data_IF_842949510470
#
_entry.id   IF_842949510470
#
_cell.length_a   1.000
_cell.length_b   1.000
_cell.length_c   1.000
_cell.angle_alpha   90.00
_cell.angle_beta   90.00
_cell.angle_gamma   90.00
#
_symmetry.space_group_name_H-M   'P 1'
#
loop_
_entity.id
_entity.type
_entity.pdbx_description
1 polymer ?
#
# COMPACT_ATOMS: atom_id res chain seq x y z
N UNK A 1 -0.43 3.15 17.96
CA UNK A 1 -1.74 3.76 19.11
C UNK A 1 -1.93 5.10 18.21
N UNK A 2 -3.50 5.18 18.00
CA UNK A 2 -3.67 6.35 16.95
C UNK A 2 -3.50 7.45 17.55
N UNK A 3 -3.24 7.94 18.79
CA UNK A 3 -2.72 9.58 19.39
C UNK A 3 -1.35 9.48 18.89
N UNK A 4 -0.73 8.44 18.68
CA UNK A 4 0.73 9.03 18.56
C UNK A 4 0.64 9.92 16.67
N UNK A 5 -0.38 9.12 16.33
CA UNK A 5 -0.13 9.74 14.41
C UNK A 5 -0.25 10.90 14.64
N UNK A 6 -1.28 11.91 15.63
CA UNK A 6 -1.98 12.92 15.22
C UNK A 6 -0.93 13.69 15.87
N UNK A 7 0.60 13.82 16.54
CA UNK A 7 1.76 14.05 17.25
C UNK A 7 2.97 14.32 16.54
N UNK A 8 2.73 13.51 15.43
CA UNK A 8 3.86 13.79 14.15
C UNK A 8 4.09 14.91 13.59
N UNK A 9 5.51 14.99 13.29
CA UNK A 9 6.04 16.29 12.17
C UNK A 9 5.37 15.78 10.52
N UNK A 10 4.44 16.73 10.09
CA UNK A 10 3.91 16.78 8.60
C UNK A 10 5.03 16.89 7.71
N UNK A 11 5.28 15.82 6.72
CA UNK A 11 6.10 16.38 5.76
C UNK A 11 5.28 16.90 4.95
N UNK A 12 5.46 17.89 3.81
CA UNK A 12 4.38 18.92 3.09
C UNK A 12 3.01 19.04 3.16
N UNK A 13 2.89 18.56 4.72
CA UNK A 13 1.52 18.45 5.46
C UNK A 13 0.60 17.87 5.26
N UNK A 14 1.49 16.87 5.29
CA UNK A 14 0.38 15.16 5.46
C UNK A 14 1.51 14.56 6.59
N UNK A 15 0.31 13.61 7.42
CA UNK A 15 1.07 12.58 8.57
C UNK A 15 1.54 11.43 7.72
N UNK A 16 2.69 11.05 7.84
CA UNK A 16 3.08 9.91 6.73
C UNK A 16 3.59 8.78 7.83
N UNK A 17 2.87 7.49 8.03
CA UNK A 17 3.26 6.44 8.69
C UNK A 17 4.40 5.68 8.50
N UNK A 18 5.34 5.92 7.01
CA UNK A 18 6.70 5.44 7.22
C UNK A 18 7.94 6.25 7.73
N UNK A 19 7.32 7.27 7.91
CA UNK A 19 8.42 8.93 8.07
C UNK A 19 8.21 8.11 9.82
N UNK A 20 7.10 8.25 10.77
CA UNK A 20 6.50 7.43 11.70
C UNK A 20 7.71 6.33 12.03
N UNK A 21 6.98 5.24 11.24
CA UNK A 21 8.35 3.95 11.54
C UNK A 21 9.72 4.22 11.69
N UNK A 22 10.11 4.84 10.53
CA UNK A 22 11.81 5.50 10.25
C UNK A 22 12.00 6.05 11.46
N UNK A 23 11.26 6.80 11.95
CA UNK A 23 11.94 7.44 13.58
C UNK A 23 12.34 6.94 14.44
N UNK A 24 11.55 5.21 14.53
CA UNK A 24 12.16 4.48 15.59
C UNK A 24 13.49 3.95 15.75
N UNK A 25 13.75 3.17 17.19
CA UNK A 25 15.37 2.96 17.02
C UNK A 25 15.28 1.77 16.23
N UNK A 26 16.28 1.18 15.93
CA UNK A 26 16.73 0.35 14.88
C UNK A 26 15.97 -0.02 13.18
N UNK A 27 15.62 1.37 13.09
CA UNK A 27 14.71 1.54 11.77
C UNK A 27 15.80 2.75 10.93
N UNK A 28 16.36 2.26 9.89
CA UNK A 28 17.31 2.89 9.24
C UNK A 28 16.80 3.31 7.67
N UNK A 29 16.68 4.65 7.10
CA UNK A 29 16.17 5.03 5.74
C UNK A 29 17.63 4.44 5.24
N UNK A 30 17.05 3.94 3.91
CA UNK A 30 18.23 3.62 2.65
C UNK A 30 18.56 5.01 1.87
N UNK A 31 17.90 5.94 2.01
CA UNK A 31 17.98 7.23 1.47
C UNK A 31 17.15 8.52 1.50
N UNK A 32 17.70 10.23 1.24
CA UNK A 32 16.34 11.27 1.72
C UNK A 32 15.44 10.71 0.48
N UNK A 33 15.49 10.24 -0.78
CA UNK A 33 14.42 9.86 -1.64
C UNK A 33 14.18 8.45 -1.71
N UNK A 34 14.36 7.39 -0.96
CA UNK A 34 14.29 6.21 -0.69
C UNK A 34 12.60 5.69 -0.42
N UNK A 35 11.94 4.91 -0.76
CA UNK A 35 11.05 4.20 -0.37
C UNK A 35 11.38 3.19 0.10
N UNK A 36 12.35 2.62 0.40
CA UNK A 36 13.01 1.63 1.99
C UNK A 36 13.30 1.67 2.94
N UNK A 37 13.42 1.18 3.86
CA UNK A 37 13.78 0.94 5.24
C UNK A 37 14.50 0.12 5.75
N UNK A 38 15.49 -0.77 6.54
CA UNK A 38 15.89 -1.26 6.59
C UNK A 38 15.75 -1.18 8.43
N UNK A 39 15.32 -2.64 8.67
CA UNK A 39 15.47 -3.07 9.88
C UNK A 39 16.46 -3.70 10.69
N UNK A 40 17.42 -2.99 11.57
CA UNK A 40 18.11 -4.31 12.34
C UNK A 40 19.31 -4.67 11.06
N UNK A 41 19.22 -3.81 10.54
CA UNK A 41 20.60 -4.56 9.27
C UNK A 41 20.08 -5.38 8.52
N UNK A 42 18.66 -5.61 8.43
CA UNK A 42 17.83 -6.11 6.78
C UNK A 42 17.78 -5.81 5.79
N UNK A 43 17.89 -6.00 4.51
CA UNK A 43 17.83 -5.42 3.46
C UNK A 43 16.24 -5.11 3.60
N UNK A 44 15.77 -3.62 2.33
CA UNK A 44 14.31 -3.25 2.59
C UNK A 44 13.52 -4.07 1.79
N UNK A 45 13.69 -5.38 0.96
CA UNK A 45 13.29 -6.34 0.70
C UNK A 45 12.68 -7.57 1.54
N UNK A 46 13.32 -7.39 2.59
CA UNK A 46 13.10 -8.70 3.29
C UNK A 46 12.11 -8.08 4.92
N UNK A 47 11.84 -6.87 4.64
CA UNK A 47 10.67 -6.49 5.20
C UNK A 47 8.97 -7.07 4.58
N UNK A 48 7.95 -7.10 5.49
CA UNK A 48 7.19 -7.20 4.78
C UNK A 48 6.23 -5.82 5.44
N UNK A 49 5.21 -5.66 4.32
CA UNK A 49 4.24 -4.27 4.45
C UNK A 49 2.68 -4.98 3.97
N UNK A 50 1.96 -4.60 4.88
CA UNK A 50 0.48 -5.28 4.79
C UNK A 50 -0.57 -4.24 5.12
N UNK A 51 -1.36 -4.39 4.15
CA UNK A 51 -2.51 -3.34 4.35
C UNK A 51 -3.72 -4.30 4.24
N UNK A 52 -4.22 -4.43 5.72
CA UNK A 52 -5.60 -5.06 5.52
C UNK A 52 -5.53 -6.55 5.15
N UNK A 53 -4.30 -6.96 5.57
CA UNK A 53 -3.65 -8.30 5.49
C UNK A 53 -3.03 -8.41 4.49
N UNK A 54 -3.18 -7.91 3.42
CA UNK A 54 -2.54 -7.74 1.70
C UNK A 54 -1.18 -7.19 1.43
N UNK A 55 -0.22 -7.78 0.55
CA UNK A 55 0.80 -7.33 0.30
C UNK A 55 0.99 -5.70 -0.17
N UNK A 56 1.39 -4.74 0.13
CA UNK A 56 1.95 -3.66 -0.70
C UNK A 56 3.32 -3.94 -0.88
N UNK A 57 3.64 -3.90 -2.38
CA UNK A 57 4.69 -3.94 -2.80
C UNK A 57 6.06 -2.74 -2.95
N UNK A 58 5.13 -1.38 -3.31
CA UNK A 58 5.97 -0.06 -3.56
C UNK A 58 4.91 0.48 -2.47
N UNK A 59 5.71 1.00 -1.24
CA UNK A 59 4.82 1.29 0.09
C UNK A 59 5.02 2.94 -0.43
N UNK A 60 5.34 3.37 -0.82
CA UNK A 60 5.67 5.33 -1.17
C UNK A 60 5.28 5.29 -2.67
N UNK A 61 5.10 6.44 -2.75
CA UNK A 61 4.51 7.63 -3.75
C UNK A 61 5.75 8.65 -4.15
N UNK A 62 6.22 9.14 -5.05
CA UNK A 62 6.77 10.19 -5.72
C UNK A 62 8.36 9.50 -5.16
N UNK A 63 8.78 8.60 -5.32
CA UNK A 63 10.21 7.90 -5.22
C UNK A 63 10.77 8.36 -3.16
N UNK A 64 9.66 7.70 -2.83
CA UNK A 64 9.38 7.88 -0.90
C UNK A 64 9.13 9.52 -0.40
N UNK A 65 8.61 10.17 -1.09
CA UNK A 65 8.02 11.72 -0.29
C UNK A 65 6.85 11.51 -0.11
N UNK A 66 5.97 10.90 -0.30
CA UNK A 66 4.72 10.36 0.23
C UNK A 66 4.46 9.21 0.81
N UNK A 67 3.78 8.73 1.45
CA UNK A 67 3.34 6.94 2.40
C UNK A 67 2.27 7.29 1.07
N UNK A 68 2.27 5.33 0.44
CA UNK A 68 0.79 4.91 0.15
C UNK A 68 0.09 4.88 1.21
N UNK A 69 0.12 4.88 2.24
CA UNK A 69 -0.66 4.90 3.68
C UNK A 69 -1.33 6.15 3.57
N UNK A 70 -2.70 6.37 3.32
CA UNK A 70 -3.51 7.75 3.74
C UNK A 70 -3.72 7.26 5.18
N UNK A 71 -3.02 8.12 6.13
CA UNK A 71 -3.31 8.72 7.65
C UNK A 71 -4.73 8.48 7.47
N UNK A 72 -5.81 9.27 7.25
CA UNK A 72 -7.16 9.30 7.33
C UNK A 72 -8.10 7.95 7.10
N UNK A 73 -7.21 6.81 6.90
CA UNK A 73 -7.91 5.29 6.20
C UNK A 73 -7.29 4.48 7.03
N UNK A 74 -6.12 5.27 7.84
CA UNK A 74 -5.35 4.01 8.54
C UNK A 74 -6.64 4.05 10.00
N UNK A 75 -6.43 2.91 11.18
CA UNK A 75 -7.28 2.81 12.38
C UNK A 75 -6.07 2.56 12.81
N UNK A 76 -4.24 1.56 12.61
CA UNK A 76 -3.45 1.49 13.51
C UNK A 76 -2.31 0.72 12.54
N UNK A 77 -1.40 1.24 13.22
CA UNK A 77 -0.45 0.56 12.56
C UNK A 77 0.87 -0.19 13.96
N UNK A 78 0.96 -1.53 13.39
CA UNK A 78 1.68 -2.28 14.38
C UNK A 78 3.21 -2.33 13.93
N UNK A 79 4.31 -2.63 14.16
CA UNK A 79 5.50 -2.66 13.93
C UNK A 79 6.19 -4.22 14.66
N UNK A 80 7.05 -4.58 14.13
CA UNK A 80 7.18 -6.23 14.30
C UNK A 80 8.74 -5.81 14.12
N UNK A 81 9.91 -5.96 14.76
CA UNK A 81 11.08 -5.46 14.33
C UNK A 81 12.18 -6.94 15.38
N UNK A 82 11.00 -7.40 16.20
CA UNK A 82 11.89 -8.87 16.49
C UNK A 82 10.32 -9.56 17.35
N UNK A 83 10.35 -10.48 16.75
CA UNK A 83 9.42 -11.42 17.72
C UNK A 83 8.17 -11.36 17.16
N UNK A 84 8.58 -11.61 15.49
CA UNK A 84 7.40 -11.83 14.61
C UNK A 84 6.60 -12.85 15.16
N UNK A 85 4.80 -12.54 15.06
CA UNK A 85 4.21 -13.94 15.53
C UNK A 85 4.27 -14.70 14.10
N UNK A 86 3.42 -15.95 14.88
CA UNK A 86 4.11 -16.84 13.59
C UNK A 86 2.66 -16.55 12.56
N UNK A 87 1.85 -15.71 12.76
CA UNK A 87 1.07 -15.38 11.62
C UNK A 87 1.33 -14.49 10.55
N UNK A 88 2.68 -14.32 10.68
CA UNK A 88 3.73 -13.75 9.53
C UNK A 88 4.76 -14.09 8.92
N UNK A 89 4.51 -14.80 8.01
CA UNK A 89 5.32 -15.42 7.45
C UNK A 89 6.18 -14.44 5.85
N UNK A 90 6.73 -15.23 5.16
CA UNK A 90 7.44 -14.81 3.65
C UNK A 90 8.63 -13.86 3.79
N UNK A 91 8.92 -13.05 4.97
CA UNK A 91 10.24 -12.19 5.64
C UNK A 91 10.71 -11.91 6.86
N UNK A 92 11.80 -12.09 7.00
CA UNK A 92 12.65 -12.63 7.56
C UNK A 92 13.28 -11.33 9.07
N UNK A 93 13.38 -9.89 7.95
CA UNK A 93 13.60 -8.37 8.89
C UNK A 93 12.88 -7.80 9.59
N UNK A 94 11.49 -7.19 9.19
CA UNK A 94 10.72 -6.80 10.14
C UNK A 94 8.61 -7.15 9.53
N UNK A 95 8.23 -6.93 10.56
CA UNK A 95 6.59 -6.88 9.13
C UNK A 95 6.12 -5.86 10.01
N UNK A 96 5.40 -4.38 8.73
CA UNK A 96 4.41 -3.24 9.12
C UNK A 96 2.99 -3.96 8.63
N UNK A 97 2.03 -3.60 9.57
CA UNK A 97 0.83 -4.30 10.17
C UNK A 97 0.09 -3.01 10.11
N UNK A 98 -0.49 -2.38 8.88
CA UNK A 98 -1.61 -1.66 8.66
C UNK A 98 -2.75 -1.83 8.76
N UNK A 99 -3.64 -1.49 9.70
CA UNK A 99 -4.98 -1.64 9.63
C UNK A 99 -6.17 -0.83 9.04
N UNK A 100 -6.95 -0.30 7.87
CA UNK A 100 -7.64 0.50 7.74
C UNK A 100 -9.09 0.54 9.03
N UNK A 101 -9.37 1.83 8.73
CA UNK A 101 -10.21 2.32 9.52
C UNK A 101 -12.00 2.04 8.95
N UNK A 102 -12.57 1.88 10.07
CA UNK A 102 -13.97 1.66 9.42
C UNK A 102 -14.77 3.05 9.53
N UNK A 103 -15.58 3.60 8.51
CA UNK A 103 -16.57 4.65 8.74
C UNK A 103 -17.13 5.25 9.95
N UNK A 104 -17.56 5.85 10.17
CA UNK A 104 -18.76 6.26 11.29
C UNK A 104 -19.72 5.82 10.92
N UNK A 105 -20.53 4.72 11.72
CA UNK A 105 -21.92 4.15 11.69
C UNK A 105 -23.31 5.42 12.24
N UNK A 106 -22.75 6.45 12.89
CA UNK A 106 -24.32 7.21 13.33
C UNK A 106 -24.27 8.45 12.34
N UNK A 107 -23.20 8.81 12.45
CA UNK A 107 -23.07 10.57 11.12
C UNK A 107 -22.22 10.43 9.59
N UNK A 108 -22.84 11.13 9.20
CA UNK A 108 -21.82 11.66 8.04
C UNK A 108 -20.74 12.25 8.29
N UNK A 109 -19.84 12.04 8.11
CA UNK A 109 -17.90 12.65 8.39
C UNK A 109 -17.45 13.12 7.19
N UNK A 110 -16.93 14.53 6.86
CA UNK A 110 -16.32 14.68 5.61
C UNK A 110 -14.91 15.67 6.18
N UNK A 111 -13.88 14.96 5.52
CA UNK A 111 -12.85 15.73 5.51
C UNK A 111 -11.95 16.34 4.17
N UNK A 112 -11.92 17.55 3.88
CA UNK A 112 -11.28 18.02 2.14
C UNK A 112 -10.26 18.76 3.21
N UNK A 113 -8.89 18.42 2.35
CA UNK A 113 -7.64 19.15 2.00
C UNK A 113 -7.02 19.54 0.68
N UNK A 114 -6.72 21.19 1.01
CA UNK A 114 -6.14 21.48 -0.04
C UNK A 114 -4.66 21.76 -0.03
N UNK A 115 -3.64 21.37 0.03
CA UNK A 115 -2.20 21.78 0.22
C UNK A 115 -1.51 22.33 -1.43
N UNK A 116 0.12 22.40 -0.80
CA UNK A 116 0.46 22.98 -2.25
C UNK A 116 0.35 21.95 -3.17
N UNK A 117 1.40 20.74 -2.76
CA UNK A 117 1.16 19.89 -3.63
C UNK A 117 0.05 18.57 -3.82
N UNK A 118 -0.59 18.43 -2.78
CA UNK A 118 -1.31 17.19 -2.31
C UNK A 118 -3.06 17.71 -2.11
N UNK A 119 -3.94 17.19 -2.97
CA UNK A 119 -5.35 17.33 -2.36
C UNK A 119 -5.61 16.19 -1.90
N UNK A 120 -6.59 16.15 -0.98
CA UNK A 120 -7.15 14.92 -0.34
C UNK A 120 -8.71 15.13 -0.07
N UNK A 121 -9.63 13.69 -0.19
CA UNK A 121 -10.95 13.86 0.34
C UNK A 121 -10.95 12.99 1.08
N UNK A 122 -11.64 12.58 2.06
CA UNK A 122 -12.69 11.04 3.08
C UNK A 122 -13.83 11.68 3.52
N UNK A 123 -14.40 10.89 3.24
CA UNK A 123 -15.66 10.39 3.10
C UNK A 123 -16.21 9.47 4.33
N UNK A 124 -17.19 9.73 5.32
CA UNK A 124 -17.27 8.21 6.32
C UNK A 124 -19.25 8.96 6.10
N UNK A 125 -19.59 7.56 5.69
CA UNK A 125 -21.40 7.76 5.10
C UNK A 125 -21.55 6.38 5.87
N UNK A 126 -22.70 6.36 6.55
CA UNK A 126 -23.54 5.41 7.42
C UNK A 126 -24.38 5.45 6.57
N UNK A 127 -24.34 3.95 5.71
CA UNK A 127 -25.64 3.40 4.89
C UNK A 127 -26.55 3.21 5.73
N UNK A 128 -26.68 2.05 6.80
CA UNK A 128 -27.57 1.24 7.90
C UNK A 128 -26.64 1.81 9.47
N UNK A 129 -28.28 2.58 9.66
CA UNK A 129 -27.29 3.67 11.22
C UNK A 129 -26.75 2.16 12.07
N UNK A 130 -25.94 2.18 13.31
CA UNK A 130 -25.18 1.32 14.22
C UNK A 130 -24.57 0.06 13.37
N UNK A 131 -25.10 0.06 11.99
CA UNK A 131 -24.83 -1.32 11.87
C UNK A 131 -24.21 -1.45 10.47
N UNK A 132 -24.21 -0.37 9.33
CA UNK A 132 -22.99 -0.03 7.82
C UNK A 132 -22.70 0.98 7.97
N UNK A 133 -22.08 0.94 7.38
CA UNK A 133 -20.99 2.25 6.98
C UNK A 133 -19.77 2.32 5.94
N UNK A 134 -19.78 3.04 4.95
CA UNK A 134 -19.00 2.98 3.82
C UNK A 134 -17.49 4.34 3.99
N UNK A 135 -16.54 4.09 4.47
CA UNK A 135 -15.45 4.84 3.78
C UNK A 135 -15.14 5.48 2.60
N UNK A 136 -14.91 6.02 2.27
CA UNK A 136 -14.16 6.46 0.24
C UNK A 136 -13.18 7.72 0.98
N UNK A 137 -12.12 7.68 0.21
CA UNK A 137 -10.80 8.66 0.27
C UNK A 137 -10.02 8.29 -0.94
N UNK A 138 -10.36 9.68 -1.38
CA UNK A 138 -9.26 9.94 -2.31
C UNK A 138 -8.45 10.99 -2.30
N UNK A 139 -7.07 10.76 -3.25
CA UNK A 139 -5.85 11.93 -3.03
C UNK A 139 -5.06 11.68 -4.09
N UNK A 140 -4.95 12.98 -4.09
CA UNK A 140 -3.90 13.37 -5.83
C UNK A 140 -3.12 13.89 -5.61
N UNK A 141 -1.91 14.61 -6.05
CA UNK A 141 -0.92 15.58 -6.22
C UNK A 141 -1.02 16.30 -7.78
N UNK A 142 -0.53 17.38 -7.70
CA UNK A 142 -0.38 18.44 -8.82
C UNK A 142 1.41 18.70 -8.80
N UNK A 143 2.06 18.64 -8.68
CA UNK A 143 3.60 18.20 -8.84
C UNK A 143 4.30 19.36 -9.85
N UNK A 144 3.72 19.22 -10.97
CA UNK A 144 4.43 19.49 -12.28
C UNK A 144 4.34 21.06 -12.31
N UNK A 145 3.91 21.79 -11.47
CA UNK A 145 4.18 23.31 -11.40
C UNK A 145 5.38 23.61 -10.97
N UNK A 146 5.69 22.56 -9.76
CA UNK A 146 7.10 22.94 -9.04
C UNK A 146 8.43 22.67 -9.93
N UNK A 147 7.92 21.65 -10.43
CA UNK A 147 9.21 21.21 -11.72
C UNK A 147 9.44 22.02 -12.66
N UNK A 148 8.20 23.03 -12.92
CA UNK A 148 8.34 24.01 -14.37
C UNK A 148 9.18 25.32 -13.40
N UNK A 149 8.72 25.20 -12.35
CA UNK A 149 10.07 26.22 -11.78
C UNK A 149 11.63 26.07 -11.81
N UNK A 150 11.87 24.78 -12.08
CA UNK A 150 13.16 24.80 -11.77
C UNK A 150 14.32 24.99 -13.18
N UNK A 151 15.28 25.62 -12.99
CA UNK A 151 16.17 26.47 -14.22
C UNK A 151 16.20 25.01 -14.97
N UNK A 152 16.46 25.43 -16.40
CA UNK A 152 16.49 25.00 -17.73
C UNK A 152 17.71 23.80 -17.49
N UNK A 153 19.14 24.57 -16.58
CA UNK A 153 20.04 23.57 -16.34
C UNK A 153 20.18 22.51 -15.69
N UNK A 154 18.93 22.50 -15.01
CA UNK A 154 18.85 21.65 -13.84
C UNK A 154 18.48 19.62 -14.61
N UNK A 155 17.83 19.93 -16.33
CA UNK A 155 17.54 18.51 -16.48
C UNK A 155 15.54 18.19 -16.39
N UNK A 156 15.24 18.90 -15.56
CA UNK A 156 13.76 18.35 -14.80
C UNK A 156 12.96 19.78 -14.98
N UNK A 157 13.10 20.64 -15.89
CA UNK A 157 12.11 21.30 -16.20
C UNK A 157 10.96 21.10 -16.57
N UNK A 158 11.10 20.39 -17.81
CA UNK A 158 10.10 19.55 -18.45
C UNK A 158 9.41 17.92 -17.77
N UNK A 159 10.06 18.21 -16.35
CA UNK A 159 9.38 16.53 -15.89
C UNK A 159 7.69 16.92 -15.23
N UNK A 160 7.45 15.45 -15.17
CA UNK A 160 6.32 15.87 -14.86
C UNK A 160 6.11 14.50 -13.81
N UNK A 161 6.10 14.94 -12.32
CA UNK A 161 5.60 13.91 -11.49
C UNK A 161 4.17 14.25 -10.92
N UNK A 162 3.23 12.89 -10.50
CA UNK A 162 2.26 12.61 -9.77
C UNK A 162 2.22 11.39 -9.62
N UNK A 163 1.39 11.47 -8.06
CA UNK A 163 0.27 10.15 -8.00
C UNK A 163 -1.20 10.41 -7.87
N UNK A 164 -2.04 9.36 -7.63
CA UNK A 164 -3.71 9.29 -7.13
C UNK A 164 -3.49 7.88 -6.62
N UNK A 165 -4.19 7.94 -5.19
CA UNK A 165 -5.06 6.76 -4.69
C UNK A 165 -6.08 7.54 -4.48
N UNK A 166 -6.67 6.00 -4.50
CA UNK A 166 -8.17 5.89 -4.23
C UNK A 166 -8.46 4.74 -2.98
N UNK A 167 -9.41 4.87 -2.20
CA UNK A 167 -9.70 3.43 -1.19
C UNK A 167 -11.00 3.73 -0.67
N UNK A 168 -11.46 2.62 -0.19
CA UNK A 168 -12.80 2.08 0.19
C UNK A 168 -13.19 1.11 1.33
N UNK A 169 -13.50 1.36 2.38
CA UNK A 169 -14.05 0.73 3.54
C UNK A 169 -15.07 0.01 3.40
N UNK A 170 -16.10 -0.97 3.17
CA UNK A 170 -17.85 -1.26 3.45
C UNK A 170 -17.09 -1.72 4.49
N UNK A 171 -18.27 -1.24 5.99
CA UNK A 171 -17.93 -2.31 6.94
C UNK A 171 -19.42 -2.95 7.57
N UNK A 172 -19.79 -4.04 7.59
CA UNK A 172 -21.17 -4.31 7.79
C UNK A 172 -21.05 -4.92 9.49
N UNK A 173 -21.86 -4.85 10.38
CA UNK A 173 -22.43 -5.46 11.32
C UNK A 173 -23.46 -6.27 11.21
N UNK A 174 -23.52 -7.69 11.42
CA UNK A 174 -24.77 -8.75 11.16
C UNK A 174 -25.73 -8.40 12.73
N UNK A 175 -24.40 -8.68 13.38
CA UNK A 175 -24.60 -8.79 15.06
C UNK A 175 -23.64 -8.88 15.93
N UNK A 176 -23.85 -9.03 17.25
CA UNK A 176 -22.99 -8.29 18.23
C UNK A 176 -21.18 -9.89 17.91
N UNK A 177 -21.97 -10.56 17.17
CA UNK A 177 -20.84 -12.09 17.01
C UNK A 177 -20.49 -11.72 15.60
N UNK A 178 -20.89 -11.64 14.97
CA UNK A 178 -20.52 -11.48 13.43
C UNK A 178 -20.27 -10.19 12.38
N UNK A 179 -19.28 -10.07 11.71
CA UNK A 179 -18.52 -8.61 11.42
C UNK A 179 -18.21 -8.69 9.88
N UNK A 180 -18.25 -8.55 9.20
CA UNK A 180 -17.81 -8.19 7.62
C UNK A 180 -17.29 -6.63 7.62
N UNK A 181 -15.46 -6.86 7.06
CA UNK A 181 -15.37 -5.08 6.58
C UNK A 181 -14.41 -6.14 5.13
N UNK A 182 -14.74 -5.15 4.43
CA UNK A 182 -14.19 -5.00 2.89
C UNK A 182 -13.59 -3.86 2.66
N UNK A 183 -12.14 -4.00 2.51
CA UNK A 183 -11.13 -3.16 1.97
C UNK A 183 -11.01 -2.72 0.22
N UNK A 184 -10.92 -1.69 -0.25
CA UNK A 184 -10.34 -1.79 -1.64
C UNK A 184 -9.07 -0.96 -1.41
N UNK A 185 -7.84 -0.59 -2.09
CA UNK A 185 -6.98 0.45 -2.40
C UNK A 185 -6.12 0.10 -3.55
N UNK A 186 -6.38 1.36 -4.48
CA UNK A 186 -5.62 1.18 -5.35
C UNK A 186 -4.88 2.50 -5.54
N UNK A 187 -3.88 2.60 -5.98
CA UNK A 187 -2.91 3.65 -6.19
C UNK A 187 -2.21 3.65 -7.87
N UNK A 188 -1.78 4.91 -8.58
CA UNK A 188 -1.21 5.18 -9.14
C UNK A 188 -0.04 6.49 -9.36
N UNK A 189 1.39 5.81 -9.67
CA UNK A 189 2.55 6.88 -9.72
C UNK A 189 2.87 7.12 -11.16
N UNK A 190 3.01 8.22 -11.83
CA UNK A 190 3.97 8.20 -12.87
C UNK A 190 4.78 9.65 -12.94
N UNK A 191 6.16 9.44 -13.74
CA UNK A 191 7.28 9.75 -13.54
C UNK A 191 7.03 10.03 -14.81
N UNK A 192 7.80 11.58 -15.79
CA UNK A 192 8.81 11.66 -16.38
C UNK A 192 10.05 12.80 -16.14
N UNK A 193 11.36 12.36 -15.77
CA UNK A 193 12.10 13.31 -15.66
C UNK A 193 12.28 14.33 -17.63
N UNK A 194 12.09 13.70 -17.98
CA UNK A 194 12.09 14.63 -19.16
C UNK A 194 11.33 13.40 -20.08
N UNK A 195 11.29 14.24 -21.42
CA UNK A 195 10.47 13.74 -22.60
C UNK A 195 10.88 11.97 -23.06
N UNK A 196 11.57 12.00 -22.85
CA UNK A 196 12.32 10.43 -23.64
C UNK A 196 12.28 9.66 -22.51
N UNK A 197 11.96 9.52 -20.69
CA UNK A 197 11.71 8.72 -19.87
C UNK A 197 11.26 8.86 -19.37
N UNK A 198 9.88 7.99 -19.23
CA UNK A 198 8.69 7.97 -18.57
C UNK A 198 8.66 6.83 -17.40
N UNK A 199 8.47 6.34 -16.12
CA UNK A 199 8.27 5.61 -15.28
C UNK A 199 6.66 5.59 -14.74
N UNK A 200 6.05 4.48 -14.35
CA UNK A 200 4.91 4.22 -13.95
C UNK A 200 4.83 2.85 -12.96
N UNK A 201 4.50 3.38 -12.33
CA UNK A 201 4.08 2.16 -10.73
C UNK A 201 2.66 2.11 -10.44
N UNK A 202 1.89 1.01 -9.79
CA UNK A 202 0.83 0.82 -9.25
C UNK A 202 0.75 -0.09 -8.15
N UNK A 203 0.04 -0.07 -7.25
CA UNK A 203 -0.91 -0.93 -6.57
C UNK A 203 -1.93 -0.76 -6.22
N UNK A 204 -2.73 -2.34 -6.56
CA UNK A 204 -3.91 -2.91 -6.10
C UNK A 204 -4.31 -3.50 -4.65
N UNK A 205 -5.04 -3.77 -3.96
CA UNK A 205 -5.32 -4.17 -2.34
C UNK A 205 -7.16 -4.20 -2.44
N UNK A 206 -7.38 -5.24 -2.55
CA UNK A 206 -8.66 -5.50 -2.33
C UNK A 206 -9.08 -7.10 -1.58
N UNK A 207 -9.73 -6.62 -0.09
CA UNK A 207 -9.81 -7.67 0.70
C UNK A 207 -10.94 -7.84 1.56
N UNK A 208 -11.62 -8.68 1.87
CA UNK A 208 -12.81 -8.90 3.11
C UNK A 208 -12.19 -9.95 4.06
N UNK A 209 -13.00 -9.29 5.12
CA UNK A 209 -12.66 -9.78 6.37
C UNK A 209 -13.82 -10.49 7.23
N UNK A 210 -13.98 -11.39 7.49
CA UNK A 210 -14.78 -11.64 8.08
C UNK A 210 -14.17 -12.38 9.92
N UNK A 211 -14.93 -11.43 10.84
CA UNK A 211 -14.94 -11.90 11.99
C UNK A 211 -16.19 -13.02 13.02
N UNK A 212 -16.09 -13.43 13.48
CA UNK A 212 -17.06 -13.98 14.24
C UNK A 212 -16.61 -14.77 15.36
N UNK A 213 -17.49 -14.55 16.23
CA UNK A 213 -17.56 -15.12 18.13
C UNK A 213 -17.88 -16.21 17.90
N UNK A 214 -17.16 -17.28 18.31
CA UNK A 214 -17.94 -18.50 18.22
C UNK A 214 -18.46 -18.54 19.98
N UNK A 215 -17.67 -18.40 20.63
CA UNK A 215 -18.02 -18.16 22.20
C UNK A 215 -16.96 -17.37 22.88
N UNK A 216 -17.62 -17.20 24.00
CA UNK A 216 -16.96 -16.26 25.05
C UNK A 216 -15.48 -16.48 25.10
N UNK A 217 -14.39 -17.27 24.61
CA UNK A 217 -13.15 -17.87 24.91
C UNK A 217 -12.69 -18.08 23.16
N UNK A 218 -13.32 -18.51 22.35
CA UNK A 218 -12.95 -18.24 20.71
C UNK A 218 -13.33 -17.68 19.73
N UNK A 219 -12.73 -16.86 19.10
CA UNK A 219 -13.27 -16.10 18.15
C UNK A 219 -11.98 -16.36 16.93
N UNK A 220 -12.85 -16.48 16.12
CA UNK A 220 -12.32 -16.69 14.20
C UNK A 220 -12.21 -15.61 13.49
N UNK A 221 -11.17 -15.22 12.77
CA UNK A 221 -11.06 -14.35 11.79
C UNK A 221 -10.43 -14.87 10.51
N UNK A 222 -11.63 -14.76 9.29
CA UNK A 222 -11.15 -15.37 8.05
C UNK A 222 -10.73 -14.00 6.84
N UNK A 223 -10.05 -13.78 6.39
CA UNK A 223 -10.11 -13.04 4.93
C UNK A 223 -9.36 -13.94 3.92
N UNK A 224 -9.79 -13.55 3.13
CA UNK A 224 -9.58 -13.47 1.75
C UNK A 224 -8.69 -12.03 0.72
N UNK A 225 -8.33 -12.55 0.07
CA UNK A 225 -7.65 -10.95 -0.81
C UNK A 225 -6.78 -11.37 -2.22
N UNK A 226 -7.04 -9.98 -2.79
CA UNK A 226 -5.98 -9.93 -3.93
C UNK A 226 -5.33 -8.66 -3.85
N UNK A 227 -3.82 -8.43 -4.42
CA UNK A 227 -2.92 -7.73 -4.30
C UNK A 227 -2.24 -8.29 -5.91
N UNK A 228 -2.30 -6.68 -6.28
CA UNK A 228 -1.66 -6.49 -7.79
C UNK A 228 -0.64 -5.47 -7.51
N UNK A 229 0.89 -5.59 -7.98
CA UNK A 229 1.88 -4.50 -8.64
C UNK A 229 2.00 -4.66 -9.96
N UNK A 230 2.03 -3.23 -10.00
CA UNK A 230 2.55 -3.08 -11.82
C UNK A 230 4.01 -2.14 -11.98
N UNK A 231 4.83 -2.63 -12.60
CA UNK A 231 5.66 -1.24 -13.07
C UNK A 231 5.97 -1.21 -14.45
N UNK A 232 6.08 -0.10 -14.92
CA UNK A 232 6.45 -0.16 -16.06
C UNK A 232 7.42 1.30 -16.45
N UNK A 233 8.63 1.43 -17.31
CA UNK A 233 9.63 2.01 -17.78
C UNK A 233 9.35 2.30 -19.51
N UNK A 234 9.23 3.34 -19.63
CA UNK A 234 9.05 3.42 -21.03
C UNK A 234 10.46 4.84 -21.53
N UNK A 235 11.29 4.39 -22.32
CA UNK A 235 12.78 5.00 -22.85
C UNK A 235 12.37 5.19 -24.29
N UNK A 236 12.65 6.54 -24.75
CA UNK A 236 12.13 6.89 -25.85
C UNK A 236 13.13 8.14 -26.54
N UNK A 237 14.31 7.55 -25.95
CA UNK A 237 15.50 8.93 -26.65
C UNK A 237 16.12 8.61 -28.22
N UNK A 238 15.85 7.23 -28.39
CA UNK A 238 15.67 7.01 -29.97
C UNK A 238 14.32 6.58 -30.69
N UNK A 239 13.88 6.37 -31.23
CA UNK A 239 12.50 6.25 -31.91
C UNK A 239 12.82 4.63 -32.13
N UNK A 240 13.93 4.37 -32.88
CA UNK A 240 14.66 3.27 -33.61
C UNK A 240 14.67 2.05 -32.46
N UNK A 241 15.02 2.51 -31.01
CA UNK A 241 15.40 1.66 -29.84
C UNK A 241 14.38 1.88 -28.78
N UNK A 242 13.24 2.38 -29.20
CA UNK A 242 12.20 2.91 -28.08
C UNK A 242 11.39 1.66 -27.44
N UNK A 243 11.76 1.50 -26.31
CA UNK A 243 11.31 0.30 -25.58
C UNK A 243 10.50 0.21 -24.51
N UNK A 244 9.39 -0.55 -24.06
CA UNK A 244 9.38 -0.56 -22.32
C UNK A 244 9.68 -1.73 -21.96
N UNK A 245 10.46 -1.34 -20.74
CA UNK A 245 10.36 -2.33 -20.04
C UNK A 245 8.95 -2.61 -18.65
N UNK A 246 8.50 -3.79 -18.36
CA UNK A 246 7.41 -3.42 -17.70
C UNK A 246 7.01 -5.39 -17.03
N UNK A 247 6.94 -5.37 -15.66
CA UNK A 247 6.87 -6.40 -14.32
C UNK A 247 5.43 -6.01 -13.51
N UNK A 248 5.06 -7.68 -13.40
CA UNK A 248 3.66 -7.37 -12.43
C UNK A 248 3.88 -8.39 -11.48
N UNK A 249 3.12 -8.27 -10.26
CA UNK A 249 2.94 -9.53 -9.47
C UNK A 249 1.66 -9.08 -9.24
N UNK A 250 0.98 -10.13 -9.34
CA UNK A 250 -0.28 -10.82 -8.70
C UNK A 250 -0.49 -11.97 -7.68
N UNK A 251 -0.79 -11.55 -6.40
CA UNK A 251 -1.29 -12.27 -5.04
C UNK A 251 -2.29 -12.74 -4.60
N UNK A 252 -2.71 -13.72 -4.47
CA UNK A 252 -3.90 -14.24 -4.19
C UNK A 252 -3.59 -14.61 -2.38
N UNK A 253 -4.51 -14.29 -1.43
CA UNK A 253 -4.08 -14.78 -0.56
C UNK A 253 -5.81 -15.28 0.89
N UNK A 254 -5.65 -16.22 1.66
CA UNK A 254 -6.75 -16.52 2.17
C UNK A 254 -5.95 -17.08 3.78
N UNK A 255 -6.64 -16.93 4.38
CA UNK A 255 -6.16 -16.70 5.79
C UNK A 255 -7.36 -17.29 6.87
N UNK A 256 -7.36 -18.22 7.87
CA UNK A 256 -8.07 -18.58 8.74
C UNK A 256 -7.29 -18.10 9.91
N UNK A 257 -7.65 -17.45 11.11
CA UNK A 257 -6.56 -17.54 12.22
C UNK A 257 -7.75 -17.37 13.53
N UNK A 258 -7.55 -17.82 14.85
CA UNK A 258 -8.44 -18.25 15.68
C UNK A 258 -7.74 -18.03 16.97
N UNK A 259 -8.07 -17.14 17.55
CA UNK A 259 -7.90 -16.89 19.26
C UNK A 259 -8.57 -17.61 20.29
N UNK A 260 -8.02 -18.54 21.07
CA UNK A 260 -8.48 -19.01 21.87
C UNK A 260 -8.47 -18.59 23.26
N UNK A 261 -8.77 -17.62 24.01
CA UNK A 261 -8.40 -17.15 25.85
C UNK A 261 -8.81 -18.32 26.61
N UNK A 262 -8.13 -19.27 27.18
CA UNK A 262 -8.55 -19.95 28.53
C UNK A 262 -8.07 -19.02 29.43
N UNK A 263 -8.44 -19.25 30.71
CA UNK A 263 -8.82 -18.64 31.91
C UNK A 263 -7.00 -18.34 32.20
N UNK A 264 -5.80 -19.69 31.87
CA UNK A 264 -4.00 -19.20 32.33
C UNK A 264 -3.45 -19.53 30.55
N UNK A 265 -4.05 -19.39 29.65
CA UNK A 265 -3.43 -19.50 28.10
C UNK A 265 -4.30 -18.77 27.07
N UNK A 266 -3.17 -18.41 26.58
CA UNK A 266 -4.09 -18.00 25.06
C UNK A 266 -3.16 -18.07 23.70
N UNK A 267 -4.10 -18.85 23.35
CA UNK A 267 -3.68 -19.64 21.72
C UNK A 267 -4.24 -19.23 20.78
N UNK A 268 -2.84 -19.02 19.93
CA UNK A 268 -3.24 -18.14 18.49
C UNK A 268 -2.62 -19.55 17.65
N UNK A 269 -3.58 -19.93 16.33
CA UNK A 269 -3.33 -20.45 15.61
C UNK A 269 -4.10 -20.56 14.73
N UNK A 270 -3.74 -21.04 13.48
CA UNK A 270 -4.87 -20.50 11.97
C UNK A 270 -3.75 -21.81 10.94
N UNK A 271 -4.29 -21.32 9.69
CA UNK A 271 -3.78 -21.58 8.19
C UNK A 271 -3.81 -20.11 7.37
N UNK A 272 -2.76 -20.06 6.75
CA UNK A 272 -2.64 -19.29 5.59
C UNK A 272 -1.80 -19.49 4.34
N UNK A 273 -2.41 -19.23 2.96
CA UNK A 273 -2.08 -19.90 2.05
C UNK A 273 -1.94 -18.69 1.18
N UNK A 274 -0.83 -18.32 0.24
CA UNK A 274 -0.59 -17.15 -0.47
C UNK A 274 -0.52 -17.88 -2.10
N UNK A 275 -0.99 -17.24 -3.32
CA UNK A 275 -0.19 -17.70 -4.74
C UNK A 275 0.16 -16.67 -5.03
N UNK A 276 1.00 -16.85 -5.73
CA UNK A 276 1.77 -16.24 -6.53
C UNK A 276 1.56 -15.98 -7.99
N UNK A 277 1.40 -15.10 -8.80
CA UNK A 277 2.00 -15.21 -9.99
C UNK A 277 2.29 -13.77 -10.62
N UNK A 278 4.00 -14.36 -10.66
CA UNK A 278 4.64 -12.69 -11.36
C UNK A 278 5.19 -12.88 -12.92
N UNK A 279 4.55 -11.70 -13.50
CA UNK A 279 5.31 -11.27 -14.48
C UNK A 279 7.03 -10.85 -14.38
N UNK A 280 7.85 -12.16 -14.84
CA UNK A 280 9.28 -11.36 -14.11
C UNK A 280 9.79 -10.23 -15.02
N UNK A 281 9.34 -10.21 -16.13
CA UNK A 281 9.67 -8.99 -17.37
C UNK A 281 9.60 -9.16 -18.60
N UNK A 282 8.70 -7.80 -19.39
CA UNK A 282 8.58 -8.40 -20.54
C UNK A 282 9.06 -6.77 -21.26
N UNK A 283 10.06 -7.07 -22.11
CA UNK A 283 10.72 -5.95 -23.09
C UNK A 283 10.14 -5.67 -24.22
N UNK A 284 9.39 -4.78 -25.00
CA UNK A 284 8.72 -4.67 -25.77
C UNK A 284 8.90 -3.63 -26.13
N UNK A 285 8.82 -3.37 -27.79
CA UNK A 285 9.29 -2.43 -29.03
C UNK A 285 7.60 -1.60 -28.08
N UNK A 286 8.78 0.29 -28.56
CA UNK A 286 7.45 0.95 -28.31
C UNK A 286 7.55 2.12 -29.06
N UNK A 287 6.45 2.20 -29.81
CA UNK A 287 5.94 2.90 -31.22
C UNK A 287 6.26 1.99 -32.53
N UNK A 288 5.84 2.56 -33.91
CA UNK A 288 6.22 1.57 -34.78
C UNK A 288 7.58 1.76 -35.37
N UNK A 289 8.24 2.57 -35.18
CA UNK A 289 9.40 2.47 -36.05
C UNK A 289 10.48 1.96 -35.28
N UNK A 290 10.31 1.49 -33.69
CA UNK A 290 11.30 0.76 -32.81
C UNK A 290 11.95 -0.66 -33.95
N UNK A 291 12.65 -0.70 -33.43
CA UNK A 291 13.32 -1.97 -33.88
C UNK A 291 13.95 -3.19 -33.11
N UNK A 292 13.28 -2.63 -31.42
CA UNK A 292 13.48 -3.77 -30.49
C UNK A 292 12.64 -4.65 -30.48
N UNK A 293 13.86 -5.37 -30.17
CA UNK A 293 12.90 -7.18 -30.57
C UNK A 293 11.95 -7.48 -28.72
N UNK A 294 11.00 -8.12 -29.55
CA UNK A 294 10.08 -8.54 -28.16
C UNK A 294 10.40 -9.52 -26.99
N UNK A 295 10.89 -9.25 -26.03
CA UNK A 295 11.57 -10.49 -25.12
C UNK A 295 10.63 -10.38 -23.61
N UNK A 296 10.28 -11.77 -23.30
CA UNK A 296 9.43 -11.89 -22.30
C UNK A 296 10.18 -12.73 -21.37
N UNK A 297 10.38 -12.49 -20.39
CA UNK A 297 11.15 -13.35 -19.47
C UNK A 297 10.05 -14.49 -18.62
N UNK A 298 10.49 -15.76 -18.22
CA UNK A 298 9.47 -16.78 -17.79
C UNK A 298 8.43 -16.28 -16.94
N UNK A 299 7.03 -16.69 -16.80
CA UNK A 299 6.41 -16.21 -15.30
C UNK A 299 6.44 -17.34 -14.78
N UNK A 300 6.32 -16.66 -13.32
CA UNK A 300 6.61 -17.46 -11.93
C UNK A 300 5.49 -17.71 -11.65
N UNK A 301 4.87 -18.98 -10.89
CA UNK A 301 4.06 -19.31 -9.95
C UNK A 301 4.59 -19.59 -8.92
N UNK A 302 4.66 -19.52 -7.97
CA UNK A 302 4.35 -20.31 -6.65
C UNK A 302 3.39 -20.16 -5.48
N UNK A 303 3.80 -21.26 -4.68
CA UNK A 303 2.30 -21.61 -3.82
C UNK A 303 3.03 -21.28 -2.07
N UNK A 304 3.08 -20.29 -0.99
CA UNK A 304 2.87 -20.59 0.02
C UNK A 304 2.13 -21.17 1.22
#
# INVERSE_FOLDING_TARGET
TPSLLKNIPTAMGEVDVLKMVQALPGVKTVGEASSGFNVRGGATDQNLMLLNGGTIYNPTHLFGFFTAFNSDMVSDVEIYKSSIPSQFGGRISSVLNITGKEANKEKFVGVAGIGLLTSKLNLEIPLWKERTSLLLSGRTTYSDWLLGMLPEKSGYKNGKAGFYDIGATFSHTFNERNKLNIYGYYSRDRFAFNDNEKYGYGNMNVSAHWRTIFNEQLTGNFSVGYDHYDYNNDETVDSIQAARLSFNINQYFAKANFNLNLEKHKLNFGVSTLLYNIGAGTYEPLGKESLVAYDELQKDKALE
#
